data_IF_062111697838
#
_entry.id   IF_062111697838
#
_cell.length_a   1.000
_cell.length_b   1.000
_cell.length_c   1.000
_cell.angle_alpha   90.00
_cell.angle_beta   90.00
_cell.angle_gamma   90.00
#
_symmetry.space_group_name_H-M   'P 1'
#
loop_
_entity.id
_entity.type
_entity.pdbx_description
1 polymer ?
#
# COMPACT_ATOMS: atom_id res chain seq x y z
N UNK A 1 56.99 31.28 8.93
CA UNK A 1 56.41 30.46 9.15
C UNK A 1 55.02 29.89 9.41
N UNK A 2 54.38 31.20 8.93
CA UNK A 2 52.81 31.35 8.31
C UNK A 2 52.12 30.68 7.19
N UNK A 3 53.10 30.54 5.92
CA UNK A 3 53.16 29.88 4.36
C UNK A 3 53.06 28.49 4.65
N UNK A 4 53.40 27.57 5.61
CA UNK A 4 53.65 25.91 5.72
C UNK A 4 52.25 25.69 6.62
N UNK A 5 52.12 26.57 7.42
CA UNK A 5 50.16 26.41 7.97
C UNK A 5 49.23 26.22 7.61
N UNK A 6 49.51 27.53 6.25
CA UNK A 6 48.63 27.69 5.22
C UNK A 6 48.07 26.26 4.57
N UNK A 7 49.27 26.09 4.22
CA UNK A 7 49.48 24.61 2.67
C UNK A 7 49.04 23.38 3.89
N UNK A 8 49.31 23.15 4.70
CA UNK A 8 48.83 22.02 5.18
C UNK A 8 47.16 21.95 5.83
N UNK A 9 46.97 22.63 5.91
CA UNK A 9 45.34 23.62 5.98
C UNK A 9 44.02 22.93 4.71
N UNK A 10 45.04 23.29 4.31
CA UNK A 10 44.24 23.65 2.68
C UNK A 10 44.38 22.02 2.25
N UNK A 11 45.48 20.92 2.16
CA UNK A 11 45.63 19.74 1.99
C UNK A 11 45.14 18.77 2.80
N UNK A 12 44.73 19.26 4.12
CA UNK A 12 43.41 18.65 4.95
C UNK A 12 42.24 19.06 4.53
N UNK A 13 41.93 19.98 3.82
CA UNK A 13 40.35 20.57 3.56
C UNK A 13 40.28 19.89 2.16
N UNK A 14 40.93 19.72 1.33
CA UNK A 14 41.05 18.79 -0.19
C UNK A 14 41.01 17.43 0.53
N UNK A 15 41.67 16.48 1.19
CA UNK A 15 41.46 15.45 2.06
C UNK A 15 40.51 15.12 2.35
N UNK A 16 39.66 16.08 3.32
CA UNK A 16 38.05 15.65 4.25
C UNK A 16 37.18 15.74 3.15
N UNK A 17 37.40 16.95 1.73
CA UNK A 17 36.18 16.86 0.36
C UNK A 17 35.98 15.69 -0.65
N UNK A 18 37.52 15.44 0.12
CA UNK A 18 37.49 13.56 -1.35
C UNK A 18 37.00 12.45 -0.88
N UNK A 19 37.07 12.83 1.19
CA UNK A 19 36.88 11.30 2.08
C UNK A 19 35.11 11.38 2.02
N UNK A 20 34.76 12.61 1.74
CA UNK A 20 33.32 12.64 1.84
C UNK A 20 32.59 12.29 0.71
N UNK A 21 32.82 11.96 -0.49
CA UNK A 21 32.52 11.33 -1.99
C UNK A 21 32.35 9.69 -1.73
N UNK A 22 33.28 9.23 -0.99
CA UNK A 22 32.49 7.93 -0.43
C UNK A 22 31.64 7.65 0.41
N UNK A 23 30.59 8.69 0.14
CA UNK A 23 29.11 8.18 0.97
C UNK A 23 29.45 6.61 0.37
N UNK A 24 29.10 5.74 1.55
CA UNK A 24 28.50 3.72 1.28
C UNK A 24 27.16 4.05 0.23
N UNK A 25 27.12 4.06 -1.28
CA UNK A 25 26.52 3.97 -1.71
C UNK A 25 24.89 3.16 -1.11
N UNK A 26 24.69 3.46 -0.48
CA UNK A 26 22.78 2.79 0.02
C UNK A 26 22.06 2.39 -1.19
N UNK A 27 22.23 0.89 -1.54
CA UNK A 27 22.40 0.02 -2.74
C UNK A 27 20.38 0.55 -2.89
N UNK A 28 20.61 1.32 -4.23
CA UNK A 28 19.38 1.78 -4.48
C UNK A 28 18.42 0.51 -3.94
N UNK A 29 17.38 0.80 -2.85
CA UNK A 29 16.13 -0.22 -3.24
C UNK A 29 15.78 -0.92 -4.38
N UNK A 30 15.95 -2.09 -4.68
CA UNK A 30 15.38 -3.03 -5.95
C UNK A 30 14.20 -2.76 -6.43
N UNK A 31 13.68 -2.10 -7.37
CA UNK A 31 12.06 -2.16 -7.91
C UNK A 31 11.61 -3.31 -7.70
N UNK A 32 10.45 -2.96 -6.90
CA UNK A 32 9.22 -4.46 -6.46
C UNK A 32 7.71 -3.74 -6.84
N UNK A 33 7.03 -5.14 -6.81
CA UNK A 33 5.56 -4.73 -6.54
C UNK A 33 5.35 -4.75 -5.26
N UNK A 34 4.24 -3.43 -4.64
CA UNK A 34 4.28 -3.55 -3.41
C UNK A 34 2.73 -4.29 -2.97
N UNK A 35 2.40 -4.82 -2.24
CA UNK A 35 1.21 -5.12 -1.20
C UNK A 35 1.04 -6.74 -0.87
N UNK A 36 0.11 -7.17 -0.17
CA UNK A 36 -0.05 -8.04 -0.06
C UNK A 36 -0.11 -8.86 -0.98
N UNK A 37 0.61 -10.39 -1.02
CA UNK A 37 0.04 -11.91 -2.17
C UNK A 37 -0.68 -12.49 -1.94
N UNK A 38 -1.74 -12.28 -1.73
CA UNK A 38 -3.44 -12.76 -1.63
C UNK A 38 -4.19 -11.42 -1.70
N UNK A 39 -4.35 -12.19 -2.93
CA UNK A 39 -6.48 -11.62 -3.38
C UNK A 39 -7.89 -12.05 -3.46
N UNK A 40 -8.56 -11.42 -3.12
CA UNK A 40 -9.96 -12.16 -2.51
C UNK A 40 -10.30 -11.98 -3.77
N UNK A 41 -11.23 -13.01 -4.10
CA UNK A 41 -12.16 -13.05 -5.57
C UNK A 41 -13.53 -12.53 -5.18
N UNK A 42 -14.18 -11.67 -6.17
CA UNK A 42 -15.12 -10.74 -5.84
C UNK A 42 -15.22 -9.47 -5.30
N UNK A 43 -13.83 -9.13 -5.02
CA UNK A 43 -13.17 -7.21 -4.63
C UNK A 43 -13.06 -7.12 -5.70
N UNK A 44 -13.01 -7.28 -6.77
CA UNK A 44 -13.30 -5.98 -8.39
C UNK A 44 -11.52 -6.57 -8.60
N UNK A 45 -11.51 -4.96 -9.59
CA UNK A 45 -9.58 -4.83 -9.93
C UNK A 45 -9.08 -3.92 -8.39
N UNK A 46 -7.85 -4.95 -8.29
CA UNK A 46 -6.55 -3.84 -7.10
C UNK A 46 -5.85 -3.63 -8.02
N UNK A 47 -5.52 -2.44 -7.49
CA UNK A 47 -4.52 -1.27 -8.14
C UNK A 47 -3.22 -2.05 -7.81
N UNK A 48 -1.92 -2.35 -9.22
CA UNK A 48 -0.58 -2.45 -8.98
C UNK A 48 0.32 -1.15 -8.77
N UNK A 49 0.71 -1.33 -7.46
CA UNK A 49 1.47 -0.36 -7.04
C UNK A 49 3.26 -0.76 -6.66
N UNK A 50 3.93 0.24 -7.69
CA UNK A 50 5.38 -0.20 -7.86
C UNK A 50 6.01 0.74 -7.01
N UNK A 51 6.94 0.05 -6.37
CA UNK A 51 8.00 0.87 -5.46
C UNK A 51 9.66 0.67 -6.05
N UNK A 52 10.68 1.73 -5.89
CA UNK A 52 11.47 2.08 -5.75
C UNK A 52 12.15 1.70 -7.44
N UNK A 53 11.20 2.50 -8.96
CA UNK A 53 10.92 2.14 -9.67
C UNK A 53 12.23 3.60 -10.29
N UNK A 54 13.42 3.27 -11.33
CA UNK A 54 14.25 4.38 -11.50
C UNK A 54 13.67 5.58 -12.37
N UNK A 55 13.46 6.81 -12.23
CA UNK A 55 13.15 8.09 -12.54
C UNK A 55 12.79 8.27 -13.89
N UNK A 56 13.29 7.39 -15.14
CA UNK A 56 13.23 7.06 -16.85
C UNK A 56 12.30 6.16 -16.79
N UNK A 57 11.92 5.42 -15.79
CA UNK A 57 10.71 4.23 -15.72
C UNK A 57 9.39 4.46 -16.55
N UNK A 58 9.21 4.18 -18.35
CA UNK A 58 8.25 3.90 -19.02
C UNK A 58 8.12 2.94 -19.70
N UNK A 59 6.71 3.44 -20.45
CA UNK A 59 6.43 1.91 -21.69
C UNK A 59 6.58 0.54 -21.07
N UNK A 60 5.32 0.45 -19.90
CA UNK A 60 4.66 -0.44 -18.90
C UNK A 60 4.10 -1.22 -19.61
N UNK A 61 4.35 -2.94 -18.90
CA UNK A 61 3.33 -3.70 -19.77
C UNK A 61 3.11 -4.56 -18.83
N UNK A 62 1.96 -5.17 -18.34
CA UNK A 62 1.82 -6.02 -17.50
C UNK A 62 1.29 -7.28 -17.96
N UNK A 63 1.71 -8.58 -17.46
CA UNK A 63 1.05 -9.95 -17.88
C UNK A 63 0.85 -10.78 -16.56
N UNK A 64 -0.40 -11.87 -16.37
CA UNK A 64 0.13 -12.93 -15.59
C UNK A 64 -0.15 -14.21 -16.75
N UNK A 65 1.13 -15.25 -15.87
CA UNK A 65 0.96 -16.70 -15.84
C UNK A 65 0.06 -17.57 -16.19
N UNK A 66 -1.09 -16.70 -15.29
CA UNK A 66 -2.43 -17.54 -15.40
C UNK A 66 -3.51 -16.62 -15.85
N UNK A 67 -3.83 -15.64 -16.76
CA UNK A 67 -5.25 -15.17 -16.83
C UNK A 67 -6.57 -15.53 -16.29
N UNK A 68 -6.65 -16.96 -16.14
CA UNK A 68 -7.82 -17.38 -15.71
C UNK A 68 -7.82 -17.64 -14.52
N UNK A 69 -6.90 -17.58 -13.75
CA UNK A 69 -6.65 -17.45 -12.47
C UNK A 69 -6.84 -15.18 -11.45
N UNK A 70 -6.01 -14.99 -12.44
CA UNK A 70 -5.90 -12.99 -11.88
C UNK A 70 -5.61 -12.87 -13.46
N UNK A 71 -6.84 -11.75 -13.94
CA UNK A 71 -6.62 -11.21 -14.93
C UNK A 71 -5.95 -10.20 -14.76
N UNK A 72 -5.14 -9.22 -15.66
CA UNK A 72 -4.21 -8.44 -15.48
C UNK A 72 -4.89 -7.35 -16.54
N UNK A 73 -4.36 -5.87 -16.66
CA UNK A 73 -4.64 -4.78 -17.28
C UNK A 73 -4.57 -3.24 -17.25
N UNK A 74 -4.09 -2.37 -18.17
CA UNK A 74 -3.79 -1.23 -17.85
C UNK A 74 -5.77 -0.51 -17.43
N UNK A 75 -5.91 0.64 -16.89
CA UNK A 75 -6.60 1.71 -17.03
C UNK A 75 -5.96 2.85 -17.56
N UNK A 76 -7.11 3.37 -18.72
CA UNK A 76 -7.25 4.27 -19.88
C UNK A 76 -6.34 5.25 -19.55
N UNK A 77 -7.00 5.75 -18.11
CA UNK A 77 -7.04 7.45 -17.67
C UNK A 77 -6.32 7.54 -16.78
N UNK A 78 -4.60 6.52 -16.73
CA UNK A 78 -3.76 6.39 -15.61
C UNK A 78 -2.26 6.17 -16.41
N UNK A 79 -0.96 6.71 -16.34
CA UNK A 79 0.06 6.43 -17.32
C UNK A 79 0.16 4.99 -16.45
N UNK A 80 0.25 4.76 -14.97
CA UNK A 80 0.71 3.53 -14.02
C UNK A 80 -0.20 3.03 -13.52
N UNK A 81 -1.43 3.09 -14.46
CA UNK A 81 -2.89 2.43 -13.36
C UNK A 81 -2.98 0.97 -13.88
N UNK A 82 -1.87 0.47 -13.37
CA UNK A 82 -2.41 -1.53 -13.86
C UNK A 82 -3.00 -2.03 -12.82
N UNK A 83 -3.76 -2.55 -13.00
CA UNK A 83 -4.72 -3.54 -12.05
C UNK A 83 -4.61 -5.26 -11.93
N UNK A 84 -5.08 -6.00 -11.10
CA UNK A 84 -5.13 -7.29 -11.10
C UNK A 84 -6.72 -7.71 -10.73
N UNK A 85 -6.73 -8.74 -11.28
CA UNK A 85 -8.32 -8.99 -10.63
C UNK A 85 -8.35 -10.51 -10.57
N UNK A 86 -8.85 -11.14 -9.37
CA UNK A 86 -8.85 -12.28 -8.99
C UNK A 86 -10.07 -13.10 -9.20
N UNK A 87 -10.06 -14.36 -10.21
CA UNK A 87 -11.41 -14.54 -11.13
C UNK A 87 -11.77 -15.94 -10.65
N UNK A 88 -10.29 -16.80 -10.29
CA UNK A 88 -10.15 -18.16 -9.60
C UNK A 88 -9.24 -18.52 -8.67
N UNK A 89 -9.72 -19.33 -7.72
CA UNK A 89 -8.84 -19.79 -6.65
C UNK A 89 -7.74 -20.13 -7.37
N UNK A 90 -6.37 -19.87 -7.04
CA UNK A 90 -5.40 -20.92 -7.73
C UNK A 90 -4.14 -19.45 -7.19
N UNK A 91 -2.83 -19.87 -8.18
CA UNK A 91 -1.59 -18.84 -8.16
C UNK A 91 -1.35 -18.33 -9.36
N UNK A 92 -1.04 -17.30 -9.88
CA UNK A 92 -0.14 -16.68 -10.96
C UNK A 92 0.65 -15.68 -10.44
N UNK A 93 1.67 -15.89 -11.32
CA UNK A 93 2.70 -14.89 -11.29
C UNK A 93 2.34 -13.43 -12.40
N UNK A 94 2.64 -12.58 -11.27
CA UNK A 94 2.63 -11.29 -11.99
C UNK A 94 3.76 -10.74 -12.62
N UNK A 95 3.77 -10.37 -13.71
CA UNK A 95 5.10 -9.61 -14.34
C UNK A 95 4.77 -8.48 -14.95
N UNK A 96 5.55 -7.24 -14.32
CA UNK A 96 5.56 -5.84 -14.83
C UNK A 96 6.77 -5.86 -15.72
N UNK A 97 6.75 -5.43 -16.97
CA UNK A 97 8.11 -4.85 -17.52
C UNK A 97 8.32 -3.39 -18.11
N UNK A 98 9.12 -2.83 -17.88
CA UNK A 98 9.18 -1.25 -18.12
C UNK A 98 10.89 -1.36 -18.87
N UNK A 99 10.67 0.30 -19.44
CA UNK A 99 12.13 0.56 -20.12
C UNK A 99 12.45 1.51 -19.23
N UNK A 100 13.78 1.26 -18.88
CA UNK A 100 14.99 2.37 -18.59
C UNK A 100 16.28 2.59 -18.84
N UNK A 101 16.77 3.30 -19.16
CA UNK A 101 18.13 3.31 -20.04
C UNK A 101 18.22 2.52 -21.01
N UNK A 102 17.28 2.58 -21.72
CA UNK A 102 17.07 2.03 -23.16
C UNK A 102 17.01 0.76 -23.05
N UNK A 103 17.23 -0.03 -21.66
CA UNK A 103 16.66 -1.49 -21.71
C UNK A 103 15.53 -2.14 -20.56
N UNK A 104 15.13 -2.99 -21.46
CA UNK A 104 13.84 -3.51 -20.81
C UNK A 104 14.19 -4.18 -19.68
N UNK A 105 13.42 -3.99 -18.29
CA UNK A 105 13.70 -4.64 -17.16
C UNK A 105 11.92 -5.00 -16.81
N UNK A 106 12.53 -6.14 -16.03
CA UNK A 106 10.83 -6.58 -15.50
C UNK A 106 11.12 -7.10 -14.06
N UNK A 107 9.90 -6.92 -13.39
CA UNK A 107 9.44 -7.10 -11.89
C UNK A 107 8.44 -7.86 -11.89
N UNK A 108 8.91 -8.92 -11.10
CA UNK A 108 7.74 -10.15 -11.03
C UNK A 108 7.16 -10.74 -9.55
N UNK A 109 5.94 -10.84 -9.26
CA UNK A 109 5.68 -11.38 -7.52
C UNK A 109 4.54 -12.72 -8.35
N UNK A 110 4.35 -13.65 -7.20
CA UNK A 110 3.32 -14.44 -7.60
C UNK A 110 2.65 -13.94 -6.14
N UNK A 111 1.07 -14.12 -6.51
CA UNK A 111 -0.23 -14.12 -5.80
C UNK A 111 -0.85 -14.93 -5.67
N UNK A 112 -1.50 -15.62 -5.05
CA UNK A 112 -2.64 -16.03 -4.36
C UNK A 112 -4.25 -15.71 -4.40
N UNK A 113 -5.08 -16.13 -5.50
CA UNK A 113 -5.99 -15.84 -5.75
C UNK A 113 -7.04 -16.60 -4.29
N UNK A 114 -8.06 -16.47 -3.51
CA UNK A 114 -8.39 -17.33 -2.50
C UNK A 114 -10.05 -16.63 -2.68
N UNK A 115 -11.10 -17.37 -2.18
CA UNK A 115 -12.20 -17.42 -2.14
C UNK A 115 -12.35 -16.04 -0.71
N UNK A 116 -13.53 -14.83 -0.82
CA UNK A 116 -13.38 -14.49 0.18
C UNK A 116 -13.70 -14.25 1.60
N UNK A 117 -13.13 -14.10 2.79
CA UNK A 117 -13.25 -14.61 3.85
C UNK A 117 -14.58 -14.62 4.41
N UNK A 118 -15.36 -13.47 4.43
CA UNK A 118 -15.94 -12.57 5.15
C UNK A 118 -15.54 -12.48 6.33
N UNK A 119 -14.90 -11.90 6.89
CA UNK A 119 -14.06 -12.00 8.10
C UNK A 119 -14.93 -11.31 9.41
N UNK A 120 -15.89 -10.31 8.95
CA UNK A 120 -16.69 -9.78 9.89
C UNK A 120 -18.08 -10.01 9.73
N UNK A 121 -18.48 -9.98 11.14
CA UNK A 121 -20.16 -10.56 11.11
C UNK A 121 -20.79 -8.97 11.43
N UNK A 122 -19.91 -7.86 11.37
CA UNK A 122 -20.75 -6.75 11.51
C UNK A 122 -19.37 -5.76 11.85
N UNK A 123 -19.73 -4.65 10.98
CA UNK A 123 -18.84 -3.03 11.40
C UNK A 123 -19.90 -1.99 11.16
N UNK A 124 -19.64 -0.78 12.16
CA UNK A 124 -20.23 0.65 12.31
C UNK A 124 -19.19 1.82 12.57
N UNK A 125 -19.83 2.49 11.36
CA UNK A 125 -19.54 4.13 11.80
C UNK A 125 -20.54 5.01 12.89
N UNK A 126 -19.98 5.21 13.75
CA UNK A 126 -21.11 5.69 14.64
C UNK A 126 -22.13 5.01 15.25
N UNK A 127 -22.29 3.67 14.83
CA UNK A 127 -23.24 2.81 15.44
C UNK A 127 -24.27 2.44 13.92
N UNK A 128 -23.98 3.27 13.06
CA UNK A 128 -24.61 3.17 11.61
C UNK A 128 -23.74 1.95 11.22
N UNK A 129 -24.56 0.95 9.93
CA UNK A 129 -24.08 -0.39 10.02
C UNK A 129 -23.89 -0.13 8.87
N UNK A 130 -22.74 -0.56 8.50
CA UNK A 130 -22.35 -0.70 7.09
C UNK A 130 -22.02 -1.91 5.93
N UNK A 131 -23.43 -2.19 4.38
CA UNK A 131 -23.62 -3.16 3.75
C UNK A 131 -22.17 -3.82 3.76
N UNK A 132 -21.97 -5.02 4.51
CA UNK A 132 -20.63 -5.97 3.90
C UNK A 132 -21.20 -6.92 2.78
N UNK A 133 -22.30 -6.87 2.30
CA UNK A 133 -22.86 -8.12 1.10
C UNK A 133 -22.36 -8.41 -0.12
N UNK A 134 -21.39 -7.23 -0.20
CA UNK A 134 -20.73 -7.18 -1.58
C UNK A 134 -19.08 -7.63 -1.23
N UNK A 135 -18.54 -8.48 -1.13
CA UNK A 135 -17.03 -9.01 -1.05
C UNK A 135 -15.93 -7.68 -1.09
N UNK A 136 -16.41 -6.75 -0.48
CA UNK A 136 -16.05 -5.46 -0.34
C UNK A 136 -14.54 -5.28 0.33
N UNK A 137 -13.55 -5.33 -0.04
CA UNK A 137 -12.37 -4.82 0.91
C UNK A 137 -12.38 -3.66 1.57
N UNK A 138 -13.25 -2.44 1.19
CA UNK A 138 -13.54 -1.33 1.80
C UNK A 138 -14.67 -0.50 1.44
N UNK A 139 -15.39 0.06 2.98
CA UNK A 139 -16.46 1.12 2.82
C UNK A 139 -16.13 2.59 2.97
N UNK A 140 -16.79 3.01 2.15
CA UNK A 140 -16.85 4.90 1.57
C UNK A 140 -18.61 5.59 2.21
N UNK A 141 -18.03 6.38 3.30
CA UNK A 141 -19.03 6.95 4.11
C UNK A 141 -18.80 8.49 3.94
N UNK A 142 -19.25 9.02 3.09
CA UNK A 142 -19.19 10.62 2.30
C UNK A 142 -19.81 11.22 2.98
N UNK A 143 -19.75 12.84 2.98
CA UNK A 143 -20.16 13.53 3.30
C UNK A 143 -20.87 13.20 4.98
N UNK A 144 -19.87 13.17 5.63
CA UNK A 144 -19.98 13.00 6.87
C UNK A 144 -19.79 14.46 7.80
N UNK A 145 -20.50 14.84 8.25
CA UNK A 145 -21.09 15.87 9.22
C UNK A 145 -20.32 16.60 10.47
N UNK A 146 -19.80 15.34 11.19
CA UNK A 146 -19.88 15.67 13.13
C UNK A 146 -17.89 15.60 12.72
N UNK A 147 -17.52 16.50 14.23
CA UNK A 147 -16.21 16.40 13.64
C UNK A 147 -15.19 15.28 14.31
N UNK A 148 -15.86 14.28 14.48
CA UNK A 148 -15.12 12.51 15.10
C UNK A 148 -16.09 11.75 14.66
N UNK A 149 -15.43 10.62 14.40
CA UNK A 149 -15.76 9.49 13.69
C UNK A 149 -15.54 8.29 15.06
N UNK A 150 -16.09 7.52 15.07
CA UNK A 150 -16.12 5.96 16.12
C UNK A 150 -16.31 4.89 15.15
N UNK A 151 -15.31 4.09 14.75
CA UNK A 151 -15.37 2.71 13.70
C UNK A 151 -15.43 1.48 15.15
N UNK A 152 -16.70 0.99 14.97
CA UNK A 152 -16.74 -0.40 15.53
C UNK A 152 -16.72 -1.89 14.75
N UNK A 153 -16.51 -3.26 14.98
CA UNK A 153 -16.83 -3.91 14.22
C UNK A 153 -16.47 -5.48 15.16
N UNK A 154 -17.71 -6.17 15.07
CA UNK A 154 -17.36 -7.59 15.64
C UNK A 154 -16.82 -8.46 14.36
N UNK A 155 -15.73 -9.45 14.76
CA UNK A 155 -15.43 -10.19 14.08
C UNK A 155 -16.19 -11.89 14.03
N UNK A 156 -16.16 -12.39 12.60
CA UNK A 156 -16.45 -13.98 12.72
C UNK A 156 -15.44 -14.57 13.55
N UNK A 157 -15.97 -16.17 13.79
CA UNK A 157 -15.07 -16.82 14.46
C UNK A 157 -13.95 -17.10 13.63
N UNK A 158 -12.50 -17.53 13.87
CA UNK A 158 -11.61 -17.88 13.24
C UNK A 158 -10.61 -16.53 13.27
N UNK A 159 -11.55 -15.28 12.92
CA UNK A 159 -10.48 -14.23 12.98
C UNK A 159 -9.90 -13.32 14.51
N UNK A 160 -8.89 -12.51 14.00
CA UNK A 160 -7.93 -11.63 15.39
C UNK A 160 -7.41 -9.99 14.40
N UNK A 161 -7.37 -9.24 15.29
CA UNK A 161 -7.15 -8.14 14.91
C UNK A 161 -5.39 -8.09 14.83
N UNK A 162 -4.93 -8.11 13.84
CA UNK A 162 -3.01 -8.06 13.74
C UNK A 162 -2.72 -6.82 14.36
N UNK A 163 -3.82 -5.52 13.65
CA UNK A 163 -3.10 -4.26 13.65
C UNK A 163 -4.75 -3.36 13.40
N UNK A 164 -4.51 -1.71 13.89
CA UNK A 164 -5.36 -1.02 14.10
C UNK A 164 -4.73 0.49 13.50
N UNK A 165 -4.60 0.96 12.44
CA UNK A 165 -4.19 1.83 11.53
C UNK A 165 -4.74 2.25 11.16
N UNK A 166 -4.44 3.89 10.43
CA UNK A 166 -4.84 5.13 9.72
C UNK A 166 -4.58 5.70 9.01
N UNK A 167 -5.17 7.11 8.12
CA UNK A 167 -4.12 7.88 7.59
C UNK A 167 -5.39 9.44 8.11
N UNK A 168 -4.71 10.19 7.96
CA UNK A 168 -5.77 11.47 7.85
C UNK A 168 -4.90 12.14 6.41
N UNK A 169 -6.05 12.12 5.52
CA UNK A 169 -6.15 13.45 4.36
C UNK A 169 -6.47 14.48 4.43
N UNK A 170 -5.31 15.74 3.99
CA UNK A 170 -5.38 16.67 4.08
C UNK A 170 -4.57 17.44 4.09
N UNK A 171 -4.31 19.06 3.73
CA UNK A 171 -2.60 19.56 3.83
C UNK A 171 -1.70 18.77 4.11
N UNK A 172 -1.43 18.30 5.32
CA UNK A 172 -0.73 17.53 5.64
C UNK A 172 -1.27 16.19 5.74
N UNK A 173 -0.87 14.84 5.52
CA UNK A 173 -1.51 13.41 5.23
C UNK A 173 -0.40 13.16 6.73
N UNK A 174 -1.43 12.27 7.61
CA UNK A 174 -0.71 12.22 8.87
C UNK A 174 -1.04 10.91 9.40
N UNK A 175 -0.24 10.02 9.61
CA UNK A 175 -0.65 8.55 10.35
C UNK A 175 -1.12 8.46 11.87
N UNK A 176 -1.75 7.69 11.99
CA UNK A 176 -2.05 7.20 13.17
C UNK A 176 -2.80 5.85 13.31
N UNK A 177 -2.49 5.40 15.01
CA UNK A 177 -3.45 4.38 15.37
C UNK A 177 -4.68 4.31 16.26
N UNK A 178 -4.90 3.51 16.16
CA UNK A 178 -6.82 3.68 16.99
C UNK A 178 -6.99 2.74 17.57
N UNK A 179 -8.06 2.62 18.14
CA UNK A 179 -8.81 2.03 18.92
C UNK A 179 -9.89 1.50 18.97
N UNK A 180 -10.62 0.09 18.44
CA UNK A 180 -12.36 -0.06 18.27
C UNK A 180 -12.99 0.68 19.03
N UNK A 181 -14.35 1.32 18.71
CA UNK A 181 -15.14 2.32 19.26
C UNK A 181 -14.54 3.66 20.15
N UNK A 182 -13.56 3.95 19.78
CA UNK A 182 -12.94 4.62 20.15
C UNK A 182 -12.72 6.05 19.29
N UNK A 183 -13.50 7.62 19.42
CA UNK A 183 -13.50 8.73 18.76
C UNK A 183 -11.76 9.07 17.72
N UNK A 184 -12.16 9.40 16.57
CA UNK A 184 -11.06 9.72 16.29
C UNK A 184 -11.16 11.26 15.48
N UNK A 185 -10.78 12.07 15.88
CA UNK A 185 -11.09 13.61 15.38
C UNK A 185 -10.26 13.75 13.82
N UNK A 186 -11.38 14.16 12.86
CA UNK A 186 -10.73 14.67 11.63
C UNK A 186 -9.40 15.98 11.76
N UNK A 187 -9.38 16.71 12.82
CA UNK A 187 -8.95 17.79 12.73
C UNK A 187 -9.14 18.44 11.00
N UNK A 188 -7.92 19.11 10.52
CA UNK A 188 -7.72 19.73 9.37
C UNK A 188 -8.35 19.01 8.34
N UNK A 189 -8.11 17.98 8.45
CA UNK A 189 -8.21 16.96 7.55
C UNK A 189 -10.07 16.47 6.83
N UNK A 190 -9.97 16.57 5.30
CA UNK A 190 -11.01 16.13 4.68
C UNK A 190 -11.54 14.97 4.41
N UNK A 191 -10.88 13.62 4.79
CA UNK A 191 -11.11 12.46 4.84
C UNK A 191 -9.83 11.67 5.80
N UNK A 192 -10.83 11.04 6.41
CA UNK A 192 -10.04 9.69 7.82
C UNK A 192 -9.95 8.14 7.19
N UNK A 193 -9.28 7.60 6.44
CA UNK A 193 -9.30 6.48 6.65
C UNK A 193 -8.41 5.37 7.46
N UNK A 194 -9.39 4.22 8.09
CA UNK A 194 -9.30 3.43 9.13
C UNK A 194 -8.96 1.94 8.42
N UNK A 195 -7.36 1.52 8.32
CA UNK A 195 -7.35 0.26 8.16
C UNK A 195 -7.36 -0.84 9.39
N UNK A 196 -8.09 -2.00 8.89
CA UNK A 196 -8.28 -2.65 10.23
C UNK A 196 -7.62 -4.21 9.50
N UNK A 197 -6.28 -4.53 10.39
CA UNK A 197 -5.46 -5.76 9.47
C UNK A 197 -5.85 -7.05 10.47
N UNK A 198 -6.59 -7.84 9.71
CA UNK A 198 -6.87 -9.05 10.32
C UNK A 198 -6.17 -10.27 10.32
N UNK A 199 -6.01 -11.49 10.90
CA UNK A 199 -5.25 -12.34 10.92
C UNK A 199 -6.35 -13.67 10.83
N UNK A 200 -6.29 -14.37 9.96
CA UNK A 200 -7.24 -15.76 10.48
C UNK A 200 -6.00 -16.67 11.31
N UNK A 201 -6.70 -17.06 12.49
CA UNK A 201 -6.26 -18.34 13.39
C UNK A 201 -5.80 -19.55 12.71
N UNK A 202 -6.93 -20.08 11.64
CA UNK A 202 -6.26 -21.31 11.54
C UNK A 202 -5.14 -21.48 10.26
N UNK A 203 -5.14 -20.65 9.49
CA UNK A 203 -4.04 -20.77 8.34
C UNK A 203 -3.18 -19.46 7.87
N UNK A 204 -3.30 -18.64 8.93
CA UNK A 204 -2.15 -17.27 8.94
C UNK A 204 -2.63 -16.36 8.18
N UNK A 205 -3.74 -16.58 7.36
CA UNK A 205 -4.18 -15.44 6.33
C UNK A 205 -4.14 -14.08 6.63
N UNK A 206 -3.86 -13.37 5.57
CA UNK A 206 -4.23 -11.66 6.30
C UNK A 206 -5.06 -10.92 5.40
N UNK A 207 -5.80 -10.28 6.18
CA UNK A 207 -7.32 -9.61 5.24
C UNK A 207 -7.24 -7.76 5.54
N UNK A 208 -6.77 -6.89 5.25
CA UNK A 208 -6.88 -6.04 4.67
C UNK A 208 -8.41 -5.55 4.74
N UNK A 209 -9.31 -4.44 5.40
CA UNK A 209 -10.26 -3.73 4.79
C UNK A 209 -10.48 -2.17 5.57
N UNK A 210 -10.79 -1.67 4.95
CA UNK A 210 -10.31 0.20 4.71
C UNK A 210 -11.94 0.32 5.13
N UNK A 211 -11.97 1.32 6.09
CA UNK A 211 -13.04 2.50 6.31
C UNK A 211 -12.37 3.69 5.90
N UNK A 212 -13.06 4.14 4.52
CA UNK A 212 -12.69 6.01 4.34
C UNK A 212 -14.50 6.38 4.77
N UNK A 213 -13.64 7.97 5.05
CA UNK A 213 -14.80 8.82 6.27
C UNK A 213 -14.46 9.74 5.85
N UNK A 214 -15.17 10.70 4.50
CA UNK A 214 -15.32 11.88 3.75
C UNK A 214 -16.10 12.94 4.44
N UNK A 215 -15.60 13.98 4.87
CA UNK A 215 -16.39 15.23 4.79
C UNK A 215 -17.09 15.86 3.65
#
# INVERSE_FOLDING_TARGET
MKNKLFKALSLCLLLSLLAGLAVPGFAAAKPSIRGTRVLWIGTGKNAILLDNLPEDARSFKIASSNPAVIKVGKSSNDAFGMWMKPLKVGKAKITVSYKSVGKTRKIAATYQAKKYPNPFARITVDGIELNLKKNKVAADVAGYTKKSVKVNFELNTGWKVKSLTGMKFGETNKAFTWKKNRAVTFGNAGTVVFSILLKNKKNNDEFEYLVMVSR
#
